data_IF_315241858900
#
_entry.id   IF_315241858900
#
_cell.length_a   1.000
_cell.length_b   1.000
_cell.length_c   1.000
_cell.angle_alpha   90.00
_cell.angle_beta   90.00
_cell.angle_gamma   90.00
#
_symmetry.space_group_name_H-M   'P 1'
#
loop_
_entity.id
_entity.type
_entity.pdbx_description
1 polymer ?
#
# COMPACT_ATOMS: atom_id res chain seq x y z
N UNK A 1 29.46 2.86 -5.09
CA UNK A 1 29.00 2.68 -4.33
C UNK A 1 27.65 3.35 -4.24
N UNK A 2 26.21 2.93 -4.27
CA UNK A 2 25.24 4.29 -4.04
C UNK A 2 25.35 4.76 -2.85
N UNK A 3 25.60 5.85 -2.92
CA UNK A 3 25.47 6.90 -1.46
C UNK A 3 24.28 7.04 -0.92
N UNK A 4 23.28 6.16 -0.22
CA UNK A 4 22.39 6.37 0.27
C UNK A 4 21.65 7.48 1.44
N UNK A 5 23.30 7.99 1.82
CA UNK A 5 23.43 8.92 2.79
C UNK A 5 23.18 10.11 2.63
N UNK A 6 22.93 10.33 1.50
CA UNK A 6 22.72 11.86 0.75
C UNK A 6 20.81 12.65 0.45
N UNK A 7 20.58 11.47 0.21
CA UNK A 7 19.03 11.83 0.36
C UNK A 7 18.95 12.86 2.07
N UNK A 8 18.33 13.67 1.90
CA UNK A 8 17.60 14.79 2.67
C UNK A 8 16.61 13.72 3.20
N UNK A 9 16.60 13.83 5.20
CA UNK A 9 15.31 13.15 5.15
C UNK A 9 13.99 13.31 4.84
N UNK A 10 13.76 14.79 4.87
CA UNK A 10 12.42 14.97 4.05
C UNK A 10 12.48 14.37 2.15
N UNK A 11 13.43 14.25 1.57
CA UNK A 11 13.20 13.63 0.40
C UNK A 11 12.66 11.94 0.32
N UNK A 12 13.32 11.45 1.90
CA UNK A 12 13.03 10.37 1.70
C UNK A 12 11.54 10.06 2.27
N UNK A 13 10.83 11.17 3.09
CA UNK A 13 9.77 11.19 3.48
C UNK A 13 8.77 11.95 2.48
N UNK A 14 9.39 11.96 1.17
CA UNK A 14 7.99 12.49 0.28
C UNK A 14 8.12 11.85 -0.74
N UNK A 15 9.09 10.31 -0.05
CA UNK A 15 9.19 9.25 -1.47
C UNK A 15 7.99 8.16 -0.98
N UNK A 16 8.40 8.56 0.59
CA UNK A 16 7.25 7.25 1.66
C UNK A 16 5.78 7.65 1.57
N UNK A 17 5.68 8.98 1.38
CA UNK A 17 4.28 9.65 1.22
C UNK A 17 3.65 9.05 -0.03
N UNK A 18 4.81 9.58 -1.13
CA UNK A 18 3.84 8.88 -2.20
C UNK A 18 3.52 7.36 -2.15
N UNK A 19 4.72 6.68 -1.94
CA UNK A 19 4.24 5.42 -2.12
C UNK A 19 2.88 4.75 -1.16
N UNK A 20 2.73 5.72 -0.51
CA UNK A 20 1.57 5.34 0.52
C UNK A 20 0.45 5.85 -0.14
N UNK A 21 0.46 6.87 -0.92
CA UNK A 21 -0.60 7.15 -2.12
C UNK A 21 -0.98 6.84 -3.08
N UNK A 22 0.13 5.97 -3.69
CA UNK A 22 -0.19 4.45 -4.11
C UNK A 22 -0.58 3.96 -4.43
N UNK A 23 -0.10 3.47 -3.14
CA UNK A 23 -0.82 2.04 -2.29
C UNK A 23 -2.44 1.78 -2.16
N UNK A 24 -2.54 3.19 -1.76
CA UNK A 24 -3.72 3.86 -1.14
C UNK A 24 -4.86 4.05 -2.12
N UNK A 25 -4.25 4.37 -3.58
CA UNK A 25 -4.82 4.32 -4.46
C UNK A 25 -5.24 2.91 -5.35
N UNK A 26 -4.32 2.10 -5.11
CA UNK A 26 -4.55 0.85 -5.60
C UNK A 26 -5.21 -0.19 -4.92
N UNK A 27 -5.85 0.22 -3.38
CA UNK A 27 -6.43 -0.41 -2.83
C UNK A 27 -7.76 0.04 -3.17
N UNK A 28 -8.11 1.45 -2.91
CA UNK A 28 -9.60 2.50 -3.27
C UNK A 28 -9.97 1.30 -4.47
N UNK A 29 -9.32 1.15 -5.60
CA UNK A 29 -9.96 1.05 -6.88
C UNK A 29 -10.52 -0.61 -6.91
N UNK A 30 -9.97 -1.67 -5.94
CA UNK A 30 -10.50 -2.69 -5.66
C UNK A 30 -10.99 -2.92 -4.16
N UNK A 31 -11.06 -2.01 -3.24
CA UNK A 31 -12.28 -2.73 -2.22
C UNK A 31 -12.44 -1.01 -1.45
N UNK A 32 -13.44 -1.21 -0.58
CA UNK A 32 -13.46 -0.47 0.01
C UNK A 32 -13.35 -0.52 1.67
N UNK A 33 -13.12 0.62 2.38
CA UNK A 33 -12.65 0.53 3.67
C UNK A 33 -14.41 1.29 4.28
N UNK A 34 -15.43 0.69 5.00
CA UNK A 34 -16.64 1.28 5.00
C UNK A 34 -16.55 1.33 6.65
N UNK A 35 -15.73 0.23 7.62
CA UNK A 35 -15.80 0.59 9.18
C UNK A 35 -13.51 0.48 9.28
N UNK A 36 -13.14 1.61 9.38
CA UNK A 36 -11.82 2.00 9.56
C UNK A 36 -11.41 1.23 11.08
N UNK A 37 -12.52 2.06 12.09
CA UNK A 37 -12.00 1.21 13.68
C UNK A 37 -12.17 -0.12 14.04
N UNK A 38 -13.09 -0.78 13.22
CA UNK A 38 -13.44 -2.55 13.48
C UNK A 38 -11.91 -2.94 12.64
N UNK A 39 -11.26 -2.11 11.48
CA UNK A 39 -10.39 -2.82 10.98
C UNK A 39 -8.97 -2.70 11.74
N UNK A 40 -9.07 -1.43 12.24
CA UNK A 40 -7.71 -1.28 13.71
C UNK A 40 -7.90 -2.48 14.72
N UNK A 41 -9.25 -2.21 15.34
CA UNK A 41 -9.50 -3.57 16.20
C UNK A 41 -8.96 -4.98 15.60
N UNK A 42 -9.40 -5.46 15.16
CA UNK A 42 -8.69 -6.77 14.40
C UNK A 42 -6.97 -6.96 13.82
N UNK A 43 -6.60 -5.77 13.47
CA UNK A 43 -5.29 -5.47 13.60
C UNK A 43 -4.41 -5.84 14.37
N UNK A 44 -5.32 -4.77 15.64
CA UNK A 44 -4.77 -4.78 17.50
C UNK A 44 -4.92 -6.27 17.51
N UNK A 45 -6.20 -7.28 17.53
CA UNK A 45 -6.41 -8.44 17.68
C UNK A 45 -5.22 -9.47 17.78
N UNK A 46 -5.31 -9.29 16.51
CA UNK A 46 -4.53 -10.20 15.41
C UNK A 46 -2.69 -9.61 15.53
N UNK A 47 -2.23 -8.35 16.48
CA UNK A 47 -1.18 -8.47 16.63
C UNK A 47 0.13 -8.07 15.12
N UNK A 48 -0.97 -7.88 14.35
CA UNK A 48 -0.15 -7.27 13.04
C UNK A 48 0.26 -5.81 13.24
N UNK A 49 1.77 -5.82 12.72
CA UNK A 49 2.38 -4.64 12.81
C UNK A 49 1.66 -3.56 12.15
N UNK A 50 1.21 -2.13 12.35
CA UNK A 50 0.47 -1.42 11.39
C UNK A 50 0.89 0.46 11.98
N UNK A 51 0.94 1.11 11.14
CA UNK A 51 1.01 2.46 11.55
C UNK A 51 -0.12 3.07 11.80
N UNK A 52 0.02 3.36 12.80
CA UNK A 52 -1.76 4.56 12.88
C UNK A 52 -1.95 5.83 12.51
N UNK A 53 -0.94 6.47 11.73
CA UNK A 53 -0.94 7.76 11.48
C UNK A 53 -1.34 7.36 9.63
N UNK A 54 -0.96 5.91 9.08
CA UNK A 54 -1.75 5.85 7.74
C UNK A 54 -2.57 5.47 7.72
N UNK A 55 -3.02 5.70 6.48
CA UNK A 55 -3.99 5.54 5.63
C UNK A 55 -4.95 4.08 5.92
N UNK A 56 -6.26 4.15 6.39
CA UNK A 56 -7.11 2.76 6.56
C UNK A 56 -6.98 1.68 5.40
N UNK A 57 -6.79 2.18 3.77
CA UNK A 57 -5.94 1.23 3.15
C UNK A 57 -5.02 0.59 3.08
N UNK A 58 -3.97 1.20 3.65
CA UNK A 58 -2.66 0.58 3.75
C UNK A 58 -3.09 -0.18 5.33
N UNK A 59 -3.72 0.06 6.00
CA UNK A 59 -3.87 -0.95 7.08
C UNK A 59 -5.04 -2.79 6.60
N UNK A 60 -5.81 -2.13 5.76
CA UNK A 60 -6.62 -2.95 4.69
C UNK A 60 -5.51 -3.95 3.98
N UNK A 61 -4.70 -3.68 3.34
CA UNK A 61 -3.26 -4.07 2.49
C UNK A 61 -2.08 -5.00 3.57
N UNK A 62 -2.03 -4.49 4.62
CA UNK A 62 -1.38 -5.57 5.54
C UNK A 62 -2.07 -6.44 6.57
N UNK A 63 -3.80 -6.46 6.75
CA UNK A 63 -4.39 -7.51 6.43
C UNK A 63 -4.68 -8.45 5.73
N UNK A 64 -4.76 -8.39 4.67
CA UNK A 64 -4.51 -9.55 3.41
C UNK A 64 -3.21 -9.51 3.11
N UNK A 65 -2.34 -8.90 3.47
CA UNK A 65 -0.77 -9.33 3.52
C UNK A 65 -0.24 -10.20 4.48
N UNK A 66 -1.04 -10.33 5.39
CA UNK A 66 -0.76 -11.38 6.52
C UNK A 66 -1.87 -12.35 6.54
N UNK A 67 -3.03 -12.23 6.68
CA UNK A 67 -3.97 -12.75 6.73
C UNK A 67 -5.00 -13.57 5.29
N UNK A 68 -4.51 -13.16 3.89
CA UNK A 68 -5.24 -13.57 2.87
C UNK A 68 -5.40 -14.92 2.34
N UNK A 69 -5.09 -15.85 3.66
CA UNK A 69 -5.16 -17.57 3.56
C UNK A 69 -6.33 -17.95 4.55
N UNK A 70 -6.52 -16.92 6.03
CA UNK A 70 -7.29 -17.23 6.60
C UNK A 70 -8.34 -16.51 6.58
N UNK A 71 -8.93 -15.42 6.04
CA UNK A 71 -9.60 -14.31 5.83
C UNK A 71 -10.90 -15.32 5.00
N UNK A 72 -11.83 -15.78 5.32
CA UNK A 72 -12.85 -16.33 4.76
C UNK A 72 -13.85 -15.04 4.26
N UNK A 73 -14.21 -13.69 5.56
CA UNK A 73 -15.22 -13.14 5.47
C UNK A 73 -14.56 -11.36 5.52
N UNK A 74 -13.67 -10.68 4.36
CA UNK A 74 -13.04 -9.45 4.46
C UNK A 74 -14.14 -8.95 5.21
N UNK A 75 -15.41 -8.91 5.02
CA UNK A 75 -16.64 -7.84 5.47
C UNK A 75 -16.62 -7.61 6.85
N UNK A 76 -16.40 -8.98 7.62
CA UNK A 76 -16.10 -9.52 9.15
C UNK A 76 -14.98 -8.00 9.68
N UNK A 77 -13.99 -7.48 9.14
CA UNK A 77 -13.29 -6.79 9.38
C UNK A 77 -13.60 -5.47 8.91
N UNK A 78 -14.45 -5.05 8.42
CA UNK A 78 -14.88 -3.47 8.32
C UNK A 78 -14.61 -3.09 6.27
N UNK A 79 -14.35 -4.16 6.02
CA UNK A 79 -13.61 -4.00 4.70
C UNK A 79 -14.65 -4.55 3.36
N UNK A 80 -14.83 -4.22 2.19
CA UNK A 80 -15.79 -4.77 1.21
C UNK A 80 -14.91 -5.04 0.23
N UNK A 81 -15.12 -6.32 -0.60
CA UNK A 81 -14.08 -5.92 -1.89
C UNK A 81 -15.45 -4.61 -3.67
N UNK A 82 -15.00 -4.48 -3.90
CA UNK A 82 -15.72 -3.72 -5.08
C UNK A 82 -16.63 -4.86 -5.90
N UNK A 83 -17.58 -4.90 -6.05
CA UNK A 83 -18.53 -5.73 -7.07
C UNK A 83 -17.51 -6.49 -8.18
N UNK A 84 -16.83 -5.76 -8.79
CA UNK A 84 -15.68 -6.11 -10.19
C UNK A 84 -14.84 -7.10 -9.36
N UNK A 85 -14.72 -7.09 -8.12
CA UNK A 85 -13.55 -8.03 -7.67
C UNK A 85 -14.10 -9.24 -6.17
N UNK A 86 -15.76 -9.02 -6.32
CA UNK A 86 -16.40 -9.67 -5.15
C UNK A 86 -16.26 -11.62 -5.17
N UNK A 87 -16.08 -11.64 -6.65
CA UNK A 87 -15.34 -13.41 -6.90
C UNK A 87 -14.23 -13.59 -6.41
N UNK A 88 -12.92 -12.56 -6.48
CA UNK A 88 -12.04 -12.75 -6.41
C UNK A 88 -11.66 -13.53 -4.92
N UNK A 89 -10.74 -14.51 -4.41
CA UNK A 89 -10.27 -14.93 -4.04
C UNK A 89 -9.23 -13.56 -3.37
N UNK A 90 -8.79 -13.89 -1.64
CA UNK A 90 -7.89 -12.80 -1.26
C UNK A 90 -6.41 -12.89 -1.42
N UNK A 91 -5.87 -14.16 -1.92
CA UNK A 91 -4.65 -14.29 -2.09
C UNK A 91 -4.59 -13.81 -3.63
N UNK A 92 -5.02 -13.98 -4.51
CA UNK A 92 -5.07 -13.19 -5.96
C UNK A 92 -5.35 -12.11 -5.95
N UNK A 93 -6.38 -11.34 -5.55
CA UNK A 93 -6.34 -10.37 -4.88
C UNK A 93 -5.13 -9.11 -4.48
N UNK A 94 -4.46 -9.64 -3.24
CA UNK A 94 -2.79 -9.66 -3.24
C UNK A 94 -1.81 -9.21 -4.14
N UNK A 95 -1.81 -10.49 -4.68
CA UNK A 95 -1.34 -10.86 -5.80
C UNK A 95 -1.61 -9.53 -6.89
N UNK A 96 -2.22 -8.96 -7.55
CA UNK A 96 -2.86 -8.59 -8.35
C UNK A 96 -2.53 -6.94 -7.88
N UNK A 97 -3.05 -6.69 -6.37
CA UNK A 97 -2.49 -5.18 -5.77
C UNK A 97 -0.75 -4.97 -5.67
N UNK A 98 -0.24 -6.26 -5.23
CA UNK A 98 1.41 -6.03 -5.36
C UNK A 98 1.56 -6.07 -6.72
N UNK A 99 1.27 -6.82 -8.20
CA UNK A 99 2.07 -6.25 -9.40
C UNK A 99 1.18 -4.86 -9.67
N UNK A 100 0.03 -4.46 -9.41
CA UNK A 100 -0.25 -2.72 -9.86
C UNK A 100 0.37 -1.97 -9.15
N UNK A 101 0.44 -1.91 -8.30
CA UNK A 101 1.51 -1.66 -7.13
C UNK A 101 2.50 -1.22 -7.42
N UNK A 102 3.87 -2.35 -7.64
CA UNK A 102 5.01 -2.51 -8.58
C UNK A 102 4.57 -1.71 -9.74
N UNK A 103 4.22 -1.59 -11.17
CA UNK A 103 4.13 -1.18 -12.15
C UNK A 103 3.85 0.66 -11.65
N UNK A 104 2.62 1.03 -10.97
CA UNK A 104 2.67 2.65 -11.16
C UNK A 104 3.83 2.89 -10.16
N UNK A 105 4.19 2.26 -9.23
CA UNK A 105 5.33 2.46 -8.53
C UNK A 105 6.97 2.59 -9.32
N UNK A 106 7.30 1.71 -10.21
CA UNK A 106 8.28 2.04 -11.55
C UNK A 106 7.52 3.22 -12.39
N UNK A 107 6.41 3.28 -13.16
CA UNK A 107 6.54 4.60 -14.00
C UNK A 107 6.26 5.62 -13.05
N UNK A 108 6.04 6.19 -11.85
CA UNK A 108 6.43 7.21 -11.08
C UNK A 108 8.12 7.15 -10.90
N UNK A 109 8.51 6.23 -10.46
CA UNK A 109 10.31 6.12 -10.46
C UNK A 109 10.92 6.69 -11.64
N UNK A 110 10.50 6.26 -12.61
CA UNK A 110 11.10 6.63 -13.61
C UNK A 110 10.77 8.08 -13.92
N UNK A 111 9.88 8.42 -14.13
CA UNK A 111 8.83 9.97 -14.22
C UNK A 111 9.43 10.98 -13.23
N UNK A 112 9.80 10.66 -12.12
CA UNK A 112 10.02 11.73 -10.81
C UNK A 112 11.40 11.57 -10.40
N UNK A 113 11.85 10.20 -10.06
CA UNK A 113 13.14 10.02 -9.11
C UNK A 113 14.11 9.92 -10.36
N UNK A 114 14.25 9.46 -11.73
CA UNK A 114 15.26 9.51 -12.76
C UNK A 114 15.60 10.73 -13.34
N UNK A 115 15.15 11.73 -13.36
CA UNK A 115 15.15 13.15 -13.58
C UNK A 115 15.91 14.10 -13.03
N UNK A 116 15.93 13.59 -11.57
CA UNK A 116 16.42 14.31 -10.65
C UNK A 116 18.06 14.00 -10.00
N UNK A 117 17.93 12.52 -10.46
CA UNK A 117 19.22 11.72 -10.08
C UNK A 117 20.05 12.40 -11.56
N UNK A 118 20.04 12.38 -12.50
CA UNK A 118 20.69 13.35 -13.69
C UNK A 118 21.31 14.31 -13.32
N UNK A 119 20.30 15.30 -12.85
CA UNK A 119 20.79 16.49 -12.31
C UNK A 119 21.57 16.76 -11.36
N UNK A 120 21.75 15.81 -10.55
CA UNK A 120 22.61 16.10 -9.38
C UNK A 120 24.18 15.34 -9.56
N UNK A 121 24.23 14.63 -10.54
CA UNK A 121 25.15 14.14 -11.34
C UNK A 121 26.61 15.34 -12.56
N UNK A 122 25.81 16.15 -12.81
CA UNK A 122 26.21 17.11 -13.48
C UNK A 122 26.81 18.85 -12.48
N UNK A 123 27.45 19.17 -11.46
CA UNK A 123 28.29 19.79 -11.24
C UNK A 123 29.89 18.97 -10.77
#
# INVERSE_FOLDING_TARGET
MVNWNLYDAEEKRAVWSRLEQLLAQVMAAKLEVFDAARLRLQLEQRQIRFVPEQSPYCWAYQLIARGSRLINQIEAYGVALLPEFRDWNLPDLRDAIDREFFLLSEAHYQRYIAPSFLQASGR
#
